data_IF_969038057106
#
_entry.id   IF_969038057106
#
_cell.length_a   1.000
_cell.length_b   1.000
_cell.length_c   1.000
_cell.angle_alpha   90.00
_cell.angle_beta   90.00
_cell.angle_gamma   90.00
#
_symmetry.space_group_name_H-M   'P 1'
#
loop_
_entity.id
_entity.type
_entity.pdbx_description
1 polymer ?
#
# COMPACT_ATOMS: atom_id res chain seq x y z
N UNK A 1 6.14 -41.14 27.38
CA UNK A 1 6.69 -40.85 26.26
C UNK A 1 6.33 -39.71 24.88
N UNK A 2 5.24 -38.84 25.01
CA UNK A 2 4.82 -37.57 24.56
C UNK A 2 5.57 -36.21 24.31
N UNK A 3 6.80 -36.28 24.90
CA UNK A 3 7.51 -34.66 25.10
C UNK A 3 8.37 -34.28 23.54
N UNK A 4 8.31 -35.13 22.67
CA UNK A 4 8.93 -34.98 21.43
C UNK A 4 7.94 -34.47 19.79
N UNK A 5 6.61 -34.19 20.07
CA UNK A 5 5.42 -34.53 19.29
C UNK A 5 5.33 -32.65 19.37
N UNK A 6 5.91 -31.81 20.15
CA UNK A 6 5.74 -30.45 19.78
C UNK A 6 6.19 -29.49 18.44
N UNK A 7 7.84 -29.97 19.21
CA UNK A 7 8.70 -28.86 18.14
C UNK A 7 9.16 -29.62 16.82
N UNK A 8 9.31 -30.91 16.69
CA UNK A 8 10.05 -31.66 15.61
C UNK A 8 9.25 -31.58 14.49
N UNK A 9 7.72 -32.00 15.06
CA UNK A 9 6.29 -32.06 13.66
C UNK A 9 6.54 -30.74 13.47
N UNK A 10 5.90 -29.75 13.89
CA UNK A 10 5.90 -28.36 13.90
C UNK A 10 7.17 -27.66 12.58
N UNK A 11 8.41 -28.19 13.00
CA UNK A 11 9.53 -27.96 11.90
C UNK A 11 9.41 -29.02 10.73
N UNK A 12 8.81 -30.01 11.17
CA UNK A 12 8.64 -30.75 9.65
C UNK A 12 8.08 -30.32 8.63
N UNK A 13 6.53 -30.16 9.59
CA UNK A 13 5.90 -29.59 8.63
C UNK A 13 5.99 -27.85 8.00
N UNK A 14 6.79 -27.36 8.90
CA UNK A 14 6.99 -25.67 8.18
C UNK A 14 8.57 -26.14 7.10
N UNK A 15 9.06 -26.99 7.26
CA UNK A 15 10.13 -27.53 6.12
C UNK A 15 9.54 -28.20 4.43
N UNK A 16 8.13 -28.76 4.89
CA UNK A 16 7.54 -29.08 3.61
C UNK A 16 6.56 -28.29 3.14
N UNK A 17 5.79 -26.93 3.97
CA UNK A 17 5.75 -25.75 3.47
C UNK A 17 6.40 -24.86 2.48
N UNK A 18 7.57 -24.75 3.42
CA UNK A 18 8.66 -23.72 2.90
C UNK A 18 8.78 -24.61 1.25
N UNK A 19 9.45 -25.77 1.08
CA UNK A 19 9.37 -26.35 0.19
C UNK A 19 8.72 -25.91 -1.15
N UNK A 20 7.25 -25.92 -0.83
CA UNK A 20 5.95 -26.01 -1.56
C UNK A 20 5.73 -24.58 -1.96
N UNK A 21 5.90 -23.31 -1.31
CA UNK A 21 5.29 -22.12 -1.42
C UNK A 21 7.38 -21.34 -1.60
N UNK A 22 7.68 -21.81 -0.78
CA UNK A 22 9.36 -21.19 -0.64
C UNK A 22 9.60 -20.56 0.17
N UNK A 23 11.03 -20.04 0.26
CA UNK A 23 11.40 -19.64 1.48
C UNK A 23 10.84 -17.95 1.72
N UNK A 24 10.96 -17.79 0.22
CA UNK A 24 10.13 -16.27 0.35
C UNK A 24 8.98 -15.79 0.53
N UNK A 25 8.19 -16.79 -0.18
CA UNK A 25 6.34 -16.32 -0.04
C UNK A 25 6.24 -16.49 1.03
N UNK A 26 6.71 -17.45 1.98
CA UNK A 26 5.75 -17.61 3.33
C UNK A 26 5.85 -16.08 4.45
N UNK A 27 7.17 -15.77 4.19
CA UNK A 27 7.50 -14.22 4.93
C UNK A 27 6.28 -13.20 4.16
N UNK A 28 6.36 -12.96 2.90
CA UNK A 28 5.91 -12.03 2.08
C UNK A 28 3.98 -12.19 2.56
N UNK A 29 3.47 -13.47 2.32
CA UNK A 29 2.17 -13.79 2.47
C UNK A 29 1.77 -13.64 4.10
N UNK A 30 2.81 -13.58 5.15
CA UNK A 30 2.52 -13.60 6.47
C UNK A 30 2.37 -11.32 6.79
N UNK A 31 3.22 -10.81 6.04
CA UNK A 31 3.49 -9.80 5.88
C UNK A 31 2.08 -9.27 5.20
N UNK A 32 1.75 -9.52 4.27
CA UNK A 32 0.59 -8.74 3.59
C UNK A 32 -0.73 -9.14 4.51
N UNK A 33 -0.75 -10.45 4.72
CA UNK A 33 -2.28 -10.74 5.69
C UNK A 33 -2.01 -10.06 6.92
N UNK A 34 -0.78 -9.94 8.26
CA UNK A 34 -0.60 -9.40 8.98
C UNK A 34 -0.89 -7.74 9.00
N UNK A 35 -0.86 -7.17 7.72
CA UNK A 35 -1.14 -6.11 7.79
C UNK A 35 -2.64 -5.74 7.71
N UNK A 36 -3.27 -6.51 6.71
CA UNK A 36 -4.85 -6.87 6.60
C UNK A 36 -5.32 -7.04 7.99
N UNK A 37 -4.69 -7.94 8.90
CA UNK A 37 -5.33 -8.37 10.08
C UNK A 37 -5.16 -7.37 11.21
N UNK A 38 -3.72 -6.60 10.87
CA UNK A 38 -3.80 -5.69 11.93
C UNK A 38 -4.92 -4.40 11.73
N UNK A 39 -5.23 -3.83 10.47
CA UNK A 39 -6.51 -2.89 10.45
C UNK A 39 -7.33 -3.32 11.00
N UNK A 40 -8.04 -4.63 10.34
CA UNK A 40 -9.08 -5.34 10.84
C UNK A 40 -9.34 -5.35 12.69
N UNK A 41 -8.06 -5.78 13.02
CA UNK A 41 -8.06 -5.65 14.26
C UNK A 41 -8.10 -4.28 15.11
N UNK A 42 -7.76 -3.12 14.67
CA UNK A 42 -7.22 -1.75 15.31
C UNK A 42 -9.27 -1.20 15.00
N UNK A 43 -9.66 -1.50 13.72
CA UNK A 43 -11.10 -0.96 13.69
C UNK A 43 -12.28 -2.02 14.44
N UNK A 44 -12.13 -3.06 14.59
CA UNK A 44 -12.96 -3.94 15.88
C UNK A 44 -12.37 -3.71 16.79
N UNK A 45 -11.57 -2.95 17.53
CA UNK A 45 -10.83 -2.79 18.63
C UNK A 45 -11.59 -1.41 18.68
N UNK A 46 -11.46 -0.57 18.28
CA UNK A 46 -12.40 0.60 18.11
C UNK A 46 -13.62 0.46 18.34
N UNK A 47 -13.86 -0.89 17.57
CA UNK A 47 -15.61 -0.68 17.64
C UNK A 47 -16.32 -1.20 18.54
N UNK A 48 -15.19 -1.96 19.38
CA UNK A 48 -15.41 -2.53 21.24
C UNK A 48 -15.19 -1.41 22.32
N UNK A 49 -14.33 -0.10 21.95
CA UNK A 49 -13.99 0.73 22.70
C UNK A 49 -14.41 1.96 21.97
N UNK A 50 -15.51 2.04 22.29
CA UNK A 50 -16.42 3.37 21.88
C UNK A 50 -15.87 4.35 23.09
N UNK A 51 -14.35 4.62 23.39
CA UNK A 51 -14.08 6.26 23.85
C UNK A 51 -12.63 6.47 23.93
N UNK A 52 -11.77 5.96 23.54
CA UNK A 52 -10.12 6.44 23.71
C UNK A 52 -9.22 6.66 22.42
N UNK A 53 -8.69 7.66 21.95
CA UNK A 53 -7.93 8.08 21.32
C UNK A 53 -7.19 6.91 20.00
N UNK A 54 -7.28 7.42 18.86
CA UNK A 54 -6.45 6.46 17.78
C UNK A 54 -5.24 6.11 18.01
N UNK A 55 -4.66 5.15 18.21
CA UNK A 55 -3.20 4.96 18.21
C UNK A 55 -2.41 5.07 16.24
N UNK A 56 -1.76 6.28 16.93
CA UNK A 56 -1.28 6.13 15.26
C UNK A 56 -0.78 5.05 14.84
N UNK A 57 -0.78 4.57 13.18
CA UNK A 57 -0.31 3.52 12.67
C UNK A 57 1.60 4.30 12.41
N UNK A 58 2.34 3.14 13.32
CA UNK A 58 3.65 3.23 12.91
C UNK A 58 3.76 3.35 11.22
N UNK A 59 4.55 4.40 10.90
CA UNK A 59 5.29 4.00 9.25
C UNK A 59 6.22 2.65 9.22
N UNK A 60 6.06 2.00 8.08
CA UNK A 60 7.01 1.15 7.16
C UNK A 60 7.68 -0.16 8.31
N UNK A 61 7.35 -1.03 8.41
CA UNK A 61 8.15 -2.48 8.63
C UNK A 61 8.62 -2.65 7.56
N UNK A 62 9.00 -1.87 6.51
CA UNK A 62 10.11 -2.21 5.49
C UNK A 62 11.25 -1.40 5.52
N UNK A 63 12.57 -2.28 5.41
CA UNK A 63 13.49 -1.32 4.59
C UNK A 63 13.64 -0.41 4.05
N UNK A 64 13.33 1.26 3.90
CA UNK A 64 13.19 1.59 2.55
C UNK A 64 14.35 1.77 2.25
N UNK A 65 14.97 1.25 1.22
CA UNK A 65 15.99 2.46 0.13
C UNK A 65 15.53 3.49 0.08
N UNK A 66 16.31 4.69 0.70
CA UNK A 66 16.26 6.06 0.30
C UNK A 66 15.49 6.74 -0.85
N UNK A 67 14.17 7.65 -0.79
CA UNK A 67 13.48 8.21 -1.67
C UNK A 67 15.12 8.77 -2.49
N UNK A 68 14.63 8.96 -3.68
CA UNK A 68 15.37 9.86 -4.71
C UNK A 68 13.99 9.97 -5.79
N UNK A 69 12.97 10.79 -5.79
CA UNK A 69 12.87 11.10 -6.67
C UNK A 69 13.45 11.85 -7.90
N UNK A 70 14.04 11.33 -8.86
CA UNK A 70 14.97 12.22 -9.62
C UNK A 70 14.27 12.74 -10.72
N UNK A 71 13.34 13.62 -10.77
CA UNK A 71 12.88 14.13 -12.24
C UNK A 71 14.17 15.01 -12.15
N UNK A 72 14.24 14.49 -13.79
CA UNK A 72 15.41 15.42 -14.35
C UNK A 72 14.95 16.52 -14.42
N UNK A 73 16.24 17.67 -14.63
CA UNK A 73 15.93 19.04 -14.99
C UNK A 73 15.93 19.04 -16.44
N UNK A 74 14.74 19.16 -16.84
CA UNK A 74 14.52 19.58 -18.27
C UNK A 74 12.87 19.65 -19.01
N UNK A 75 12.28 18.99 -18.02
CA UNK A 75 10.85 18.61 -18.96
C UNK A 75 9.91 19.39 -18.60
N UNK A 76 10.08 20.61 -17.96
CA UNK A 76 9.10 21.76 -18.04
C UNK A 76 9.61 22.69 -18.99
N UNK A 77 9.99 22.83 -19.98
CA UNK A 77 10.33 23.23 -21.09
C UNK A 77 9.66 23.75 -21.80
N UNK A 78 9.21 22.39 -22.59
CA UNK A 78 8.38 22.69 -23.60
C UNK A 78 6.69 22.53 -23.42
N UNK A 79 6.14 23.08 -22.16
CA UNK A 79 5.03 23.21 -22.29
C UNK A 79 4.91 25.17 -22.13
N UNK A 80 5.38 25.57 -23.35
CA UNK A 80 5.26 27.29 -23.49
C UNK A 80 4.44 27.20 -24.61
N UNK A 81 2.84 27.62 -23.93
CA UNK A 81 2.09 29.09 -24.19
C UNK A 81 1.93 28.73 -25.91
N UNK A 82 0.20 27.79 -25.97
CA UNK A 82 -0.35 28.42 -27.38
C UNK A 82 -1.53 28.86 -26.91
N UNK A 83 -0.87 30.46 -27.10
CA UNK A 83 -2.06 31.93 -26.56
C UNK A 83 -3.58 31.70 -27.38
N UNK A 84 -4.37 30.96 -27.29
CA UNK A 84 -5.75 31.20 -27.92
C UNK A 84 -6.10 32.71 -27.70
N UNK A 85 -5.97 33.45 -28.51
CA UNK A 85 -6.24 35.20 -29.02
C UNK A 85 -7.75 34.71 -28.77
N UNK A 86 -8.87 35.90 -27.97
CA UNK A 86 -10.01 35.97 -28.23
C UNK A 86 -10.36 37.06 -28.93
N UNK A 87 -11.28 36.59 -30.14
CA UNK A 87 -11.55 37.52 -31.32
C UNK A 87 -12.87 36.53 -31.65
N UNK A 88 -14.22 36.73 -31.50
CA UNK A 88 -15.17 37.11 -32.47
C UNK A 88 -16.57 37.05 -31.91
N UNK A 89 -16.71 37.59 -31.64
CA UNK A 89 -18.37 38.77 -30.85
C UNK A 89 -18.76 39.18 -32.31
N UNK A 90 -19.56 38.80 -33.04
CA UNK A 90 -20.55 39.45 -33.71
C UNK A 90 -21.40 38.49 -33.75
N UNK A 91 -22.70 39.03 -33.32
CA UNK A 91 -24.33 39.14 -33.82
C UNK A 91 -24.58 38.08 -34.62
N UNK A 92 -25.67 37.30 -34.44
CA UNK A 92 -27.05 36.90 -35.22
C UNK A 92 -27.89 36.17 -33.81
N UNK A 93 -28.55 36.31 -33.10
CA UNK A 93 -29.95 37.63 -33.68
C UNK A 93 -30.78 36.87 -34.30
N UNK A 94 -32.11 36.28 -34.29
CA UNK A 94 -33.70 36.26 -35.29
C UNK A 94 -33.81 35.20 -36.12
N UNK A 95 -34.82 34.13 -35.52
CA UNK A 95 -35.62 33.95 -36.52
C UNK A 95 -35.73 33.28 -37.99
N UNK A 96 -35.94 31.95 -37.61
CA UNK A 96 -37.07 31.42 -38.50
C UNK A 96 -37.99 30.21 -37.99
#
# INVERSE_FOLDING_TARGET
MFGRLGAPEIILILVVVVLLFGAKKLPDMARSLGKSARILKSEAKAMKEDGAAPPNPPADTAPQPPKTIQAAPGDVASARVVDDQPQQQTTHTTQS
#
